data_IF_050260944567
#
_entry.id   IF_050260944567
#
_cell.length_a   1.000
_cell.length_b   1.000
_cell.length_c   1.000
_cell.angle_alpha   90.00
_cell.angle_beta   90.00
_cell.angle_gamma   90.00
#
_symmetry.space_group_name_H-M   'P 1'
#
loop_
_entity.id
_entity.type
_entity.pdbx_description
1 polymer ?
#
# COMPACT_ATOMS: atom_id res chain seq x y z
N UNK A 1 10.09 -24.72 -8.46
CA UNK A 1 9.19 -23.79 -9.43
C UNK A 1 9.37 -22.08 -8.67
N UNK A 2 10.41 -21.57 -9.05
CA UNK A 2 10.52 -19.94 -8.72
C UNK A 2 9.45 -19.54 -8.85
N UNK A 3 8.00 -18.31 -8.09
CA UNK A 3 7.61 -18.05 -8.36
C UNK A 3 7.78 -16.92 -8.06
N UNK A 4 7.89 -15.87 -9.23
CA UNK A 4 8.04 -14.14 -9.85
C UNK A 4 7.35 -13.78 -8.64
N UNK A 5 7.47 -12.82 -7.50
CA UNK A 5 6.89 -12.01 -6.65
C UNK A 5 6.71 -10.96 -8.11
N UNK A 6 5.46 -10.38 -7.98
CA UNK A 6 5.03 -9.00 -9.22
C UNK A 6 4.51 -8.32 -8.43
N UNK A 7 5.16 -6.84 -8.73
CA UNK A 7 4.89 -5.61 -7.51
C UNK A 7 3.37 -5.50 -7.63
N UNK A 8 2.42 -5.98 -8.19
CA UNK A 8 0.82 -6.36 -8.12
C UNK A 8 0.98 -7.19 -6.91
N UNK A 9 1.54 -8.04 -7.11
CA UNK A 9 0.91 -9.16 -5.46
C UNK A 9 1.57 -9.15 -4.53
N UNK A 10 3.20 -8.06 -4.45
CA UNK A 10 3.49 -7.06 -3.61
C UNK A 10 2.24 -6.76 -2.83
N UNK A 11 1.83 -5.08 -3.73
CA UNK A 11 1.44 -4.19 -3.26
C UNK A 11 -0.35 -5.17 -2.62
N UNK A 12 -1.33 -5.78 -3.26
CA UNK A 12 -2.17 -6.32 -2.98
C UNK A 12 -1.91 -7.39 -1.21
N UNK A 13 -0.96 -7.90 -1.45
CA UNK A 13 -0.19 -8.40 0.04
C UNK A 13 -0.08 -7.19 1.21
N UNK A 14 0.50 -5.86 0.81
CA UNK A 14 0.85 -5.25 1.86
C UNK A 14 -0.66 -4.56 2.34
N UNK A 15 -1.61 -4.15 1.09
CA UNK A 15 -2.65 -3.64 1.62
C UNK A 15 -3.22 -4.70 2.42
N UNK A 16 -3.79 -6.14 2.27
CA UNK A 16 -4.44 -7.15 2.95
C UNK A 16 -3.98 -6.76 4.05
N UNK A 17 -2.45 -6.85 4.57
CA UNK A 17 -1.68 -7.09 5.78
C UNK A 17 -2.12 -5.36 6.37
N UNK A 18 -2.32 -4.25 5.95
CA UNK A 18 -2.93 -3.14 6.44
C UNK A 18 -4.36 -3.14 7.37
N UNK A 19 -4.88 -3.60 5.75
CA UNK A 19 -6.49 -4.03 6.19
C UNK A 19 -6.74 -4.56 7.43
N UNK A 20 -6.32 -5.98 7.71
CA UNK A 20 -6.02 -6.79 9.01
C UNK A 20 -5.32 -5.92 10.30
N UNK A 21 -4.11 -5.69 10.43
CA UNK A 21 -3.65 -4.79 11.22
C UNK A 21 -4.84 -3.40 11.61
N UNK A 22 -5.63 -2.72 10.64
CA UNK A 22 -6.27 -1.92 11.05
C UNK A 22 -7.54 -2.34 12.01
N UNK A 23 -8.09 -3.50 11.29
CA UNK A 23 -9.09 -4.32 12.03
C UNK A 23 -9.26 -4.95 13.43
N UNK A 24 -7.61 -5.52 13.74
CA UNK A 24 -6.91 -5.88 15.45
C UNK A 24 -6.40 -4.54 15.88
N UNK A 25 -6.34 -3.49 15.62
CA UNK A 25 -5.69 -1.95 15.72
C UNK A 25 -4.49 -2.35 15.92
N UNK A 26 -3.71 -3.06 15.52
CA UNK A 26 -2.55 -3.06 16.03
C UNK A 26 -1.66 -2.42 15.37
N UNK A 27 -1.34 -1.40 16.12
CA UNK A 27 -0.40 -0.22 16.24
C UNK A 27 1.13 -0.03 16.22
N UNK A 28 1.72 -1.44 16.45
CA UNK A 28 2.98 -2.03 16.27
C UNK A 28 2.87 -2.38 14.87
N UNK A 29 2.08 -2.76 14.32
CA UNK A 29 2.08 -3.80 13.31
C UNK A 29 1.98 -2.74 11.70
N UNK A 30 0.91 -1.21 12.16
CA UNK A 30 0.86 -0.34 11.29
C UNK A 30 1.80 0.24 11.51
N UNK A 31 2.72 0.76 12.46
CA UNK A 31 4.14 1.58 12.33
C UNK A 31 4.80 1.08 11.45
N UNK A 32 4.92 -0.35 11.22
CA UNK A 32 5.56 -1.72 10.22
C UNK A 32 5.43 -0.84 8.60
N UNK A 33 3.79 -1.22 8.72
CA UNK A 33 3.37 -1.15 7.43
C UNK A 33 3.55 0.42 7.04
N UNK A 34 3.39 1.40 7.51
CA UNK A 34 3.70 2.71 7.50
C UNK A 34 5.54 3.16 6.70
N UNK A 35 6.08 2.84 7.46
CA UNK A 35 8.05 3.06 7.74
C UNK A 35 7.93 1.77 5.94
N UNK A 36 7.17 0.93 5.75
CA UNK A 36 7.48 0.36 4.53
C UNK A 36 6.87 0.69 3.02
N UNK A 37 5.73 1.80 3.60
CA UNK A 37 5.42 2.62 2.11
C UNK A 37 6.07 3.62 1.91
N UNK A 38 6.52 4.24 2.80
CA UNK A 38 7.76 5.64 2.70
C UNK A 38 8.61 4.94 2.11
N UNK A 39 9.49 3.61 2.23
CA UNK A 39 10.77 2.82 1.70
C UNK A 39 9.91 2.99 0.00
N UNK A 40 9.16 1.87 -0.29
CA UNK A 40 8.43 1.81 -1.33
C UNK A 40 8.58 3.00 -2.06
N UNK A 41 7.61 4.07 -1.67
CA UNK A 41 7.59 4.86 -2.63
C UNK A 41 8.86 5.99 -2.74
N UNK A 42 9.44 6.29 -1.84
CA UNK A 42 10.97 6.63 -2.42
C UNK A 42 11.84 5.82 -3.12
N UNK A 43 11.94 4.59 -2.86
CA UNK A 43 12.57 3.78 -4.08
C UNK A 43 11.75 4.31 -5.37
N UNK A 44 10.36 4.39 -5.86
CA UNK A 44 9.48 4.74 -6.60
C UNK A 44 9.83 6.35 -7.78
N UNK A 45 10.27 6.89 -6.55
CA UNK A 45 10.68 8.31 -6.80
C UNK A 45 11.72 8.19 -7.45
N UNK A 46 13.07 7.29 -7.47
CA UNK A 46 14.22 7.20 -7.89
C UNK A 46 14.31 6.89 -9.22
N UNK A 47 13.02 5.97 -9.33
CA UNK A 47 12.92 4.78 -10.59
C UNK A 47 11.52 5.53 -11.26
N UNK A 48 11.26 7.11 -10.75
CA UNK A 48 10.16 7.78 -11.75
C UNK A 48 8.52 7.29 -12.01
N UNK A 49 8.50 5.87 -11.35
CA UNK A 49 7.31 5.23 -11.45
C UNK A 49 6.17 5.57 -10.56
N UNK A 50 5.49 6.56 -11.31
CA UNK A 50 4.40 7.34 -10.66
C UNK A 50 3.18 6.69 -10.25
N UNK A 51 2.67 5.50 -11.04
CA UNK A 51 1.67 5.09 -10.48
C UNK A 51 2.18 3.79 -9.00
N UNK A 52 3.33 3.36 -8.87
CA UNK A 52 3.88 2.79 -7.56
C UNK A 52 3.87 4.31 -6.68
N UNK A 53 4.58 5.30 -6.99
CA UNK A 53 4.57 6.67 -5.84
C UNK A 53 3.16 6.63 -5.14
N UNK A 54 1.93 7.02 -5.93
CA UNK A 54 0.52 6.93 -5.46
C UNK A 54 0.15 5.92 -5.24
N UNK A 55 0.20 5.08 -5.32
CA UNK A 55 -0.03 3.51 -4.53
C UNK A 55 0.58 3.25 -3.36
N UNK A 56 1.80 3.93 -3.31
CA UNK A 56 2.65 3.88 -1.78
C UNK A 56 2.40 4.79 -0.93
N UNK A 57 1.92 6.42 -1.50
CA UNK A 57 1.23 7.23 -1.03
C UNK A 57 -0.19 7.34 0.24
N UNK A 58 -1.36 6.81 -0.86
CA UNK A 58 -2.58 6.09 -0.50
C UNK A 58 -2.34 5.46 0.33
N UNK A 59 -1.85 4.03 0.64
CA UNK A 59 -1.63 3.41 1.63
C UNK A 59 -0.66 3.68 2.46
N UNK A 60 0.55 4.71 2.81
CA UNK A 60 0.93 5.43 3.98
C UNK A 60 0.35 6.34 4.59
N UNK A 61 -0.72 7.16 3.57
CA UNK A 61 -2.02 7.91 4.45
C UNK A 61 -2.93 7.31 4.96
N UNK A 62 -2.86 5.69 4.86
CA UNK A 62 -4.12 5.03 5.02
C UNK A 62 -3.89 4.61 6.53
N UNK A 63 -2.38 3.78 6.29
CA UNK A 63 -1.84 3.76 7.33
C UNK A 63 -1.74 4.99 8.95
N UNK A 64 -1.20 6.07 8.48
CA UNK A 64 -0.83 7.37 9.47
C UNK A 64 -2.05 8.34 10.05
N UNK A 65 -3.40 8.01 9.07
CA UNK A 65 -5.11 8.28 9.46
C UNK A 65 -5.14 7.46 10.59
N UNK A 66 -4.58 5.97 10.57
CA UNK A 66 -4.95 4.73 11.41
C UNK A 66 -4.22 4.86 12.75
N UNK A 67 -2.67 5.33 12.55
CA UNK A 67 -2.06 5.09 13.64
C UNK A 67 -2.48 6.89 14.62
N UNK A 68 -2.71 7.90 13.77
CA UNK A 68 -2.95 9.57 14.48
C UNK A 68 -4.06 9.65 14.57
N UNK A 69 -5.23 9.35 13.75
CA UNK A 69 -6.64 9.88 13.86
C UNK A 69 -7.46 8.91 14.01
N UNK A 70 -7.30 7.97 14.76
CA UNK A 70 -7.58 6.33 14.83
C UNK A 70 -8.62 5.94 13.33
N UNK A 71 -8.83 6.52 12.33
CA UNK A 71 -9.65 5.87 11.20
C UNK A 71 -9.06 5.16 10.80
N UNK A 72 -9.96 3.92 11.45
CA UNK A 72 -9.99 2.26 11.10
C UNK A 72 -10.90 1.79 10.02
N UNK A 73 -11.41 3.37 9.68
CA UNK A 73 -12.53 2.45 8.13
C UNK A 73 -12.20 3.36 7.05
N UNK A 74 -11.15 4.24 6.59
CA UNK A 74 -10.60 4.75 5.68
C UNK A 74 -10.84 3.54 4.39
N UNK A 75 -11.06 4.22 3.22
CA UNK A 75 -11.24 3.17 2.51
C UNK A 75 -9.78 2.62 1.44
N UNK A 76 -9.57 1.50 1.43
CA UNK A 76 -8.23 1.27 0.93
C UNK A 76 -8.34 0.37 -0.91
N UNK A 77 -7.89 0.94 -1.39
CA UNK A 77 -7.69 0.21 -2.89
C UNK A 77 -8.06 -1.58 -2.86
N UNK A 78 -8.86 -1.55 -4.07
CA UNK A 78 -9.64 -2.97 -3.92
C UNK A 78 -8.41 -3.87 -5.11
N UNK A 79 -7.89 -5.01 -5.06
CA UNK A 79 -7.11 -5.39 -5.71
C UNK A 79 -7.07 -5.14 -7.06
N UNK A 80 -8.29 -5.60 -7.74
CA UNK A 80 -8.97 -4.65 -9.16
C UNK A 80 -8.01 -3.35 -9.58
N UNK A 81 -8.38 -2.26 -8.18
CA UNK A 81 -7.54 -0.96 -8.39
C UNK A 81 -6.94 -0.95 -8.36
N UNK A 82 -5.56 -1.49 -7.54
CA UNK A 82 -3.91 -1.86 -7.65
C UNK A 82 -3.48 -2.71 -8.65
N UNK A 83 -4.22 -3.22 -9.26
CA UNK A 83 -4.00 -4.03 -10.83
C UNK A 83 -4.25 -2.85 -12.14
N UNK A 84 -5.10 -2.01 -11.74
CA UNK A 84 -5.51 -1.51 -13.00
C UNK A 84 -4.96 -0.30 -12.59
N UNK A 85 -4.49 0.67 -11.34
CA UNK A 85 -3.23 1.31 -11.63
C UNK A 85 -1.93 0.98 -12.05
N UNK A 86 -1.76 -0.26 -11.36
CA UNK A 86 -0.31 -0.32 -12.09
C UNK A 86 0.00 -1.34 -13.78
N UNK A 87 -1.06 -1.52 -14.08
CA UNK A 87 -1.11 -1.83 -15.65
C UNK A 87 -1.42 -0.71 -16.46
N UNK A 88 -1.64 0.32 -16.02
CA UNK A 88 -2.10 1.14 -16.98
C UNK A 88 -2.94 1.06 -18.43
N UNK A 89 -4.60 1.40 -17.39
CA UNK A 89 -5.42 1.66 -18.52
C UNK A 89 -5.38 3.26 -18.99
N UNK A 90 -5.01 3.15 -19.84
CA UNK A 90 -5.13 4.92 -20.69
C UNK A 90 -5.87 4.25 -21.52
N UNK A 91 -7.54 5.18 -21.60
CA UNK A 91 -8.75 5.06 -22.04
C UNK A 91 -9.09 6.59 -22.92
#
# INVERSE_FOLDING_TARGET
MSQTLTITSLFTVLRNHLALARDQKNAAELEKLFGAFILIGDAAIECEDEAVIDLAETLEGAARRALEEHDWKSKLPSETDIQRLLTGHES
#
